data_IF_324335806143
#
_entry.id   IF_324335806143
#
_cell.length_a   1.000
_cell.length_b   1.000
_cell.length_c   1.000
_cell.angle_alpha   90.00
_cell.angle_beta   90.00
_cell.angle_gamma   90.00
#
_symmetry.space_group_name_H-M   'P 1'
#
loop_
_entity.id
_entity.type
_entity.pdbx_description
1 polymer ?
#
# COMPACT_ATOMS: atom_id res chain seq x y z
N UNK A 1 10.81 4.72 -1.78
CA UNK A 1 9.85 4.38 -2.46
C UNK A 1 9.96 2.64 -1.28
N UNK A 2 9.39 2.10 -0.69
CA UNK A 2 9.79 1.39 -0.09
C UNK A 2 8.57 -0.19 -0.47
N UNK A 3 9.21 -1.54 -0.01
CA UNK A 3 8.37 -2.15 -0.70
C UNK A 3 6.97 -2.82 0.30
N UNK A 4 5.61 -3.02 0.08
CA UNK A 4 4.91 -3.15 0.46
C UNK A 4 4.83 -4.98 0.89
N UNK A 5 4.88 -5.43 2.28
CA UNK A 5 5.12 -7.19 2.44
C UNK A 5 3.76 -7.47 2.28
N UNK A 6 2.62 -6.79 3.17
CA UNK A 6 1.23 -7.13 3.74
C UNK A 6 0.33 -5.87 2.80
N UNK A 7 -0.93 -6.56 2.37
CA UNK A 7 -2.20 -5.89 2.85
C UNK A 7 -3.23 -6.23 3.16
N UNK A 8 -3.61 -5.97 4.32
CA UNK A 8 -4.92 -6.13 5.13
C UNK A 8 -6.77 -5.13 5.11
N UNK A 9 -7.33 -5.69 4.49
CA UNK A 9 -8.95 -4.82 4.32
C UNK A 9 -9.22 -4.76 5.96
N UNK A 10 -9.13 -3.14 5.92
CA UNK A 10 -10.27 -2.37 7.15
C UNK A 10 -11.41 -2.13 6.71
N UNK A 11 -11.96 -1.95 7.89
CA UNK A 11 -13.86 -1.53 7.72
C UNK A 11 -14.08 -0.29 6.66
N UNK A 12 -12.80 0.64 6.58
CA UNK A 12 -13.19 1.74 5.69
C UNK A 12 -11.51 1.91 4.78
N UNK A 13 -10.88 0.88 4.42
CA UNK A 13 -9.69 0.83 3.48
C UNK A 13 -9.33 -0.32 3.74
N UNK A 14 -7.03 -0.12 3.48
CA UNK A 14 -6.79 -1.21 3.56
C UNK A 14 -5.27 -0.84 4.52
N UNK A 15 -5.12 -1.62 4.97
CA UNK A 15 -3.77 -1.26 5.74
C UNK A 15 -2.36 -1.72 4.84
N UNK A 16 -1.14 -0.86 4.97
CA UNK A 16 0.22 -1.80 4.45
C UNK A 16 0.62 -1.97 5.38
N UNK A 17 1.13 -2.76 5.50
CA UNK A 17 2.81 -3.43 5.96
C UNK A 17 3.88 -2.97 5.10
N UNK A 18 4.99 -2.06 5.06
CA UNK A 18 5.73 -1.99 4.84
C UNK A 18 7.53 -2.43 5.32
N UNK A 19 8.61 -2.44 4.82
CA UNK A 19 10.09 -2.65 5.06
C UNK A 19 10.45 -0.85 5.56
N UNK A 20 11.08 -0.27 6.18
CA UNK A 20 11.94 0.78 6.33
C UNK A 20 12.74 0.15 6.81
N UNK A 21 13.83 0.85 7.01
CA UNK A 21 15.42 0.13 7.61
C UNK A 21 15.15 -0.88 8.41
N UNK A 22 15.05 -1.87 8.21
CA UNK A 22 15.11 -2.95 8.35
C UNK A 22 13.53 -3.43 9.44
N UNK A 23 13.04 -2.55 9.62
CA UNK A 23 11.42 -2.72 10.87
C UNK A 23 10.20 -2.19 9.79
N UNK A 24 9.39 -3.34 10.05
CA UNK A 24 8.29 -3.07 9.88
C UNK A 24 6.94 -2.03 10.26
N UNK A 25 6.55 -1.64 9.46
CA UNK A 25 5.50 -0.13 9.76
C UNK A 25 4.38 -0.13 8.77
N UNK A 26 3.57 0.16 9.45
CA UNK A 26 2.20 0.20 8.55
C UNK A 26 1.89 1.67 8.31
N UNK A 27 0.92 1.79 7.14
CA UNK A 27 -0.04 2.98 7.17
C UNK A 27 -1.31 2.39 6.50
N UNK A 28 -2.36 3.07 7.02
CA UNK A 28 -3.85 2.86 6.09
C UNK A 28 -4.26 3.90 4.94
N UNK A 29 -4.69 3.33 4.28
CA UNK A 29 -5.59 4.07 2.76
C UNK A 29 -6.92 3.89 3.09
N UNK A 30 -7.59 5.15 2.96
CA UNK A 30 -8.96 4.75 2.66
C UNK A 30 -9.36 4.47 1.08
N UNK A 31 -10.58 3.63 0.90
CA UNK A 31 -10.74 3.70 -0.52
C UNK A 31 -10.73 4.36 -1.57
N UNK A 32 -11.12 5.67 -1.08
CA UNK A 32 -10.80 6.74 -1.88
C UNK A 32 -9.70 7.09 -2.37
N UNK A 33 -9.04 7.06 -1.65
CA UNK A 33 -7.66 7.38 -1.92
C UNK A 33 -6.43 6.61 -2.79
N UNK A 34 -6.85 5.14 -2.74
CA UNK A 34 -6.35 3.93 -3.46
C UNK A 34 -6.59 4.54 -4.67
N UNK A 35 -8.12 4.70 -5.11
CA UNK A 35 -9.05 4.81 -6.54
C UNK A 35 -8.25 6.36 -7.00
N UNK A 36 -8.25 7.37 -6.19
CA UNK A 36 -7.49 8.35 -6.75
C UNK A 36 -6.01 8.36 -7.06
N UNK A 37 -5.22 7.39 -6.66
CA UNK A 37 -3.90 7.08 -7.14
C UNK A 37 -4.04 6.05 -8.09
N UNK A 38 -5.17 5.71 -8.65
CA UNK A 38 -4.86 5.01 -10.07
C UNK A 38 -4.56 2.76 -8.78
N UNK A 39 -5.07 2.94 -7.99
CA UNK A 39 -4.78 1.85 -7.38
C UNK A 39 -6.03 1.22 -7.17
N UNK A 40 -6.11 0.13 -7.51
CA UNK A 40 -7.27 -0.78 -7.34
C UNK A 40 -7.32 -1.78 -6.15
N UNK A 41 -8.20 -1.29 -5.07
CA UNK A 41 -7.60 -1.84 -3.26
C UNK A 41 -7.81 -4.32 -3.76
N UNK A 42 -8.25 -4.05 -4.42
CA UNK A 42 -8.25 -6.02 -4.36
C UNK A 42 -7.20 -6.49 -5.27
N UNK A 43 -6.66 -5.13 -6.11
CA UNK A 43 -5.38 -5.92 -6.62
C UNK A 43 -4.11 -6.03 -5.23
N UNK A 44 -4.15 -4.75 -4.68
CA UNK A 44 -3.15 -4.29 -3.68
C UNK A 44 -3.21 -5.23 -2.40
N UNK A 45 -4.52 -5.92 -1.75
CA UNK A 45 -4.92 -7.12 -1.03
C UNK A 45 -4.59 -8.18 -1.75
N UNK A 46 -4.77 -8.56 -3.22
CA UNK A 46 -4.63 -10.10 -3.64
C UNK A 46 -2.88 -10.17 -3.97
N UNK A 47 -2.33 -9.28 -4.33
CA UNK A 47 -1.03 -9.17 -4.25
C UNK A 47 -0.31 -7.55 -4.04
N UNK A 48 -0.24 -7.55 -2.73
CA UNK A 48 0.80 -6.59 -1.97
C UNK A 48 2.18 -6.25 -2.79
N UNK A 49 3.08 -7.42 -3.44
CA UNK A 49 4.38 -6.93 -3.34
C UNK A 49 4.44 -6.60 -5.13
N UNK A 50 3.41 -6.39 -6.02
CA UNK A 50 3.34 -5.85 -7.25
C UNK A 50 2.87 -3.84 -6.91
N UNK A 51 2.96 -3.67 -5.85
CA UNK A 51 3.15 -2.23 -4.96
C UNK A 51 3.97 -1.98 -4.32
N UNK A 52 4.19 -0.60 -4.23
CA UNK A 52 5.45 0.03 -3.69
C UNK A 52 4.55 1.45 -2.17
N UNK A 53 5.28 1.75 -1.46
CA UNK A 53 4.77 2.95 -0.50
C UNK A 53 5.62 4.17 -1.02
N UNK A 54 5.24 5.70 -1.44
CA UNK A 54 6.01 6.23 -0.42
C UNK A 54 6.07 7.03 0.81
N UNK A 55 5.63 6.72 2.07
CA UNK A 55 5.17 6.99 3.51
C UNK A 55 5.14 8.10 3.77
N UNK A 56 6.63 9.17 2.91
CA UNK A 56 6.01 10.37 3.22
C UNK A 56 5.38 11.38 2.25
N UNK A 57 5.11 10.99 1.29
CA UNK A 57 4.42 11.39 0.43
C UNK A 57 2.34 11.27 0.26
N UNK A 58 2.61 10.04 1.44
CA UNK A 58 1.34 8.88 1.27
C UNK A 58 0.92 8.98 0.53
N UNK A 59 1.65 7.78 -0.44
CA UNK A 59 1.29 7.34 -2.00
C UNK A 59 1.53 5.69 -1.95
N UNK A 60 0.95 4.84 -2.53
CA UNK A 60 0.77 3.88 -3.08
C UNK A 60 0.83 3.78 -4.55
N UNK A 61 1.54 3.00 -5.31
CA UNK A 61 1.92 3.16 -6.83
C UNK A 61 2.39 1.19 -7.12
N UNK A 62 1.86 1.20 -8.54
CA UNK A 62 2.36 -0.45 -8.70
C UNK A 62 3.52 -0.32 -9.05
N UNK A 63 4.45 -1.13 -8.71
CA UNK A 63 5.87 -2.05 -8.71
C UNK A 63 6.03 -1.58 -10.62
N UNK A 64 6.44 -0.59 -11.03
CA UNK A 64 6.47 -0.78 -12.21
C UNK A 64 8.16 -1.30 -12.81
N UNK A 65 8.52 -2.48 -13.32
CA UNK A 65 9.50 -3.42 -13.47
C UNK A 65 10.83 -2.38 -14.15
#
# INVERSE_FOLDING_TARGET
>A
MFDIVRAEKRVNGVEVTYRKDGELRLRDFSLDELVAMGVNPLDLLADPGAFVIDPEKHLVCERFL
#
